data_IF_802236386420
#
_entry.id   IF_802236386420
#
_cell.length_a   1.000
_cell.length_b   1.000
_cell.length_c   1.000
_cell.angle_alpha   90.00
_cell.angle_beta   90.00
_cell.angle_gamma   90.00
#
_symmetry.space_group_name_H-M   'P 1'
#
loop_
_entity.id
_entity.type
_entity.pdbx_description
1 polymer ?
#
# COMPACT_ATOMS: atom_id res chain seq x y z
N UNK A 1 1.75 18.92 9.08
CA UNK A 1 2.33 17.37 8.39
C UNK A 1 1.50 16.32 8.66
N UNK A 2 1.94 15.45 7.72
CA UNK A 2 1.07 14.04 8.28
C UNK A 2 2.45 12.86 8.11
N UNK A 3 1.96 12.18 8.61
CA UNK A 3 3.27 11.12 9.00
C UNK A 3 3.26 9.74 7.87
N UNK A 4 1.77 9.96 7.73
CA UNK A 4 1.55 8.57 6.68
C UNK A 4 0.35 8.78 6.06
N UNK A 5 -0.07 8.29 4.43
CA UNK A 5 -0.89 8.66 3.89
C UNK A 5 -1.49 6.62 4.12
N UNK A 6 -2.91 6.98 4.74
CA UNK A 6 -3.83 5.44 4.78
C UNK A 6 -4.56 5.40 3.78
N UNK A 7 -4.40 4.23 2.62
CA UNK A 7 -5.50 4.36 1.40
C UNK A 7 -5.92 2.41 2.05
N UNK A 8 -6.94 3.15 2.51
CA UNK A 8 -8.36 1.98 3.08
C UNK A 8 -8.71 1.13 1.52
N UNK A 9 -8.55 -0.23 1.60
CA UNK A 9 -9.35 -0.57 0.60
C UNK A 9 -10.19 -2.06 0.90
N UNK A 10 -10.90 -3.05 0.09
CA UNK A 10 -10.73 -4.32 -0.13
C UNK A 10 -10.45 -5.51 -0.10
N UNK A 11 -9.24 -4.95 -0.06
CA UNK A 11 -8.38 -6.54 -0.49
C UNK A 11 -7.17 -6.19 0.56
N UNK A 12 -6.64 -7.10 0.99
CA UNK A 12 -5.23 -6.99 2.10
C UNK A 12 -4.67 -6.36 1.66
N UNK A 13 -4.06 -5.98 0.46
CA UNK A 13 -2.98 -5.40 0.59
C UNK A 13 -2.71 -4.57 -1.26
N UNK A 14 -1.70 -4.40 -1.60
CA UNK A 14 -1.04 -4.86 -3.04
C UNK A 14 -0.68 -5.80 -3.56
N UNK A 15 -1.01 -6.41 -4.44
CA UNK A 15 -0.90 -7.55 -5.43
C UNK A 15 -0.03 -7.57 -6.35
N UNK A 16 0.81 -8.85 -6.84
CA UNK A 16 1.35 -9.40 -8.49
C UNK A 16 0.10 -9.27 -9.10
N UNK A 17 -0.93 -9.76 -8.91
CA UNK A 17 -2.24 -9.83 -10.01
C UNK A 17 -3.00 -9.51 -9.24
N UNK A 18 -4.36 -9.83 -9.85
CA UNK A 18 -5.68 -9.07 -8.91
C UNK A 18 -6.11 -10.57 -8.16
N UNK A 19 -6.24 -10.54 -7.18
CA UNK A 19 -7.01 -11.70 -6.05
C UNK A 19 -8.12 -12.26 -6.24
N UNK A 20 -9.19 -11.12 -6.57
CA UNK A 20 -10.11 -11.69 -7.08
C UNK A 20 -10.61 -12.34 -8.04
N UNK A 21 -9.52 -12.45 -9.05
CA UNK A 21 -9.09 -13.29 -10.39
C UNK A 21 -8.42 -14.67 -10.34
N UNK A 22 -6.96 -14.19 -9.41
CA UNK A 22 -5.79 -14.91 -9.47
C UNK A 22 -5.77 -15.36 -8.11
N UNK A 23 -5.98 -16.85 -7.85
CA UNK A 23 -5.92 -17.62 -6.49
C UNK A 23 -4.69 -17.38 -5.94
N UNK A 24 -3.51 -17.44 -6.96
CA UNK A 24 -2.05 -17.46 -6.48
C UNK A 24 -1.63 -15.96 -6.35
N UNK A 25 -2.34 -14.74 -6.65
CA UNK A 25 -1.78 -13.61 -6.46
C UNK A 25 -1.25 -13.69 -5.04
N UNK A 26 -0.06 -13.02 -5.07
CA UNK A 26 0.83 -12.46 -4.21
C UNK A 26 1.00 -11.34 -3.48
N UNK A 27 0.33 -11.41 -2.45
CA UNK A 27 0.77 -9.87 -1.53
C UNK A 27 1.89 -9.46 -1.50
N UNK A 28 2.45 -8.09 -1.61
CA UNK A 28 3.36 -7.55 -1.48
C UNK A 28 3.39 -6.99 0.74
N UNK A 29 4.29 -7.38 0.90
CA UNK A 29 4.40 -6.51 2.48
C UNK A 29 5.00 -5.23 2.39
N UNK A 30 6.27 -5.03 1.50
CA UNK A 30 6.71 -3.56 1.53
C UNK A 30 7.26 -3.61 -0.14
N UNK A 31 6.58 -2.25 -0.71
CA UNK A 31 7.26 -1.71 -1.77
C UNK A 31 7.67 -0.78 -1.73
N UNK A 32 8.72 -0.41 -2.55
CA UNK A 32 9.02 1.25 -3.00
C UNK A 32 8.21 1.94 -4.26
N UNK A 33 8.59 2.97 -4.11
CA UNK A 33 8.05 3.78 -4.80
C UNK A 33 8.05 3.32 -6.61
N UNK A 34 9.62 3.04 -6.90
CA UNK A 34 10.33 2.13 -7.85
C UNK A 34 9.81 1.09 -8.50
N UNK A 35 9.53 0.47 -7.32
CA UNK A 35 8.57 -0.62 -7.54
C UNK A 35 7.12 -1.03 -8.14
N UNK A 36 6.56 0.19 -7.74
CA UNK A 36 5.36 0.06 -7.91
C UNK A 36 5.43 0.68 -9.02
N UNK A 37 5.84 1.47 -9.48
CA UNK A 37 5.98 2.17 -10.67
C UNK A 37 6.50 0.73 -11.78
N UNK A 38 7.27 0.48 -12.16
CA UNK A 38 8.18 -0.46 -12.96
C UNK A 38 7.15 -1.91 -12.87
N UNK A 39 6.64 -2.26 -12.06
CA UNK A 39 5.90 -3.25 -11.81
C UNK A 39 4.19 -2.62 -12.23
N UNK A 40 3.78 -1.64 -12.82
CA UNK A 40 2.85 -0.79 -12.84
C UNK A 40 1.59 -1.23 -12.34
N UNK A 41 1.91 -1.32 -10.84
CA UNK A 41 0.97 -1.78 -9.74
C UNK A 41 -0.10 -0.46 -9.76
N UNK A 42 -1.31 -1.12 -9.29
CA UNK A 42 -2.69 -0.15 -9.25
C UNK A 42 -3.06 0.27 -8.00
N UNK A 43 -2.19 1.21 -7.31
CA UNK A 43 -2.16 1.49 -5.91
C UNK A 43 -3.05 2.68 -6.36
N UNK A 44 -2.55 3.33 -6.51
CA UNK A 44 -3.09 4.96 -6.47
C UNK A 44 -3.24 5.52 -8.18
N UNK A 45 -3.36 6.86 -7.70
CA UNK A 45 -3.62 7.67 -9.38
C UNK A 45 -2.03 8.14 -9.28
N UNK A 46 -1.15 7.75 -10.46
CA UNK A 46 -0.12 8.56 -10.59
C UNK A 46 0.18 9.82 -10.38
N UNK A 47 -0.42 10.68 -10.58
CA UNK A 47 0.08 11.91 -9.63
C UNK A 47 0.41 12.10 -8.57
N UNK A 48 -0.90 11.30 -7.44
CA UNK A 48 -0.57 11.03 -6.41
C UNK A 48 0.30 10.52 -5.96
N UNK A 49 0.72 9.00 -6.39
CA UNK A 49 1.92 8.32 -6.57
C UNK A 49 2.86 9.47 -5.65
N UNK A 50 3.11 10.21 -7.19
CA UNK A 50 4.46 10.91 -7.70
C UNK A 50 4.40 12.46 -6.24
N UNK A 51 3.49 13.04 -6.02
CA UNK A 51 3.10 13.42 -4.78
C UNK A 51 3.66 12.92 -3.26
N UNK A 52 3.31 12.13 -3.17
CA UNK A 52 3.77 11.04 -1.97
C UNK A 52 5.45 11.00 -2.38
N UNK A 53 5.67 11.04 -3.25
CA UNK A 53 7.02 10.24 -3.44
C UNK A 53 7.87 11.63 -3.20
N UNK A 54 7.57 13.11 -3.66
CA UNK A 54 8.34 14.41 -3.78
C UNK A 54 8.26 14.50 -2.20
N UNK A 55 7.32 14.21 -1.61
CA UNK A 55 7.09 14.82 0.27
C UNK A 55 7.92 12.97 1.01
N UNK A 56 8.24 12.19 0.44
CA UNK A 56 8.83 11.37 1.27
C UNK A 56 7.37 10.68 1.97
N UNK A 57 6.38 10.92 1.66
CA UNK A 57 5.21 10.46 2.74
C UNK A 57 4.64 9.01 2.46
N UNK A 58 5.24 7.96 2.97
CA UNK A 58 4.71 6.57 3.31
C UNK A 58 3.49 6.59 2.65
N UNK A 59 2.90 5.21 2.48
CA UNK A 59 1.80 5.31 2.00
C UNK A 59 1.34 3.77 2.50
N UNK A 60 0.25 3.13 3.77
CA UNK A 60 -0.10 2.36 4.14
C UNK A 60 -1.01 1.47 3.13
N UNK A 61 -1.38 0.40 2.16
CA UNK A 61 -2.22 0.05 1.90
C UNK A 61 -3.19 -0.97 2.18
N UNK A 62 -4.11 -0.73 2.98
CA UNK A 62 -4.78 -2.09 3.76
C UNK A 62 -5.85 -2.52 3.51
N UNK A 63 -7.02 -3.59 4.12
CA UNK A 63 -8.21 -4.23 4.47
C UNK A 63 -8.57 -3.24 5.18
N UNK A 64 -9.92 -2.60 5.19
CA UNK A 64 -10.07 -1.76 6.04
C UNK A 64 -12.04 -2.80 6.79
N UNK A 65 -11.86 -3.78 5.68
CA UNK A 65 -13.30 -4.53 6.23
C UNK A 65 -13.01 -5.88 7.11
N UNK A 66 -11.37 -6.03 7.27
CA UNK A 66 -11.35 -6.82 8.34
C UNK A 66 -11.15 -6.17 10.13
N UNK A 67 -11.94 -6.72 10.84
CA UNK A 67 -12.22 -6.52 12.13
C UNK A 67 -10.96 -5.79 12.83
N UNK A 68 -11.09 -4.54 13.06
CA UNK A 68 -9.66 -4.02 13.69
C UNK A 68 -8.53 -3.32 13.02
N UNK A 69 -8.81 -3.45 11.80
CA UNK A 69 -7.56 -3.10 10.82
C UNK A 69 -7.35 -1.90 10.87
N UNK A 70 -8.03 -1.15 11.31
CA UNK A 70 -8.05 0.79 11.25
C UNK A 70 -7.28 0.84 12.29
N UNK A 71 -7.61 0.27 13.35
CA UNK A 71 -7.32 1.01 15.30
C UNK A 71 -5.50 -0.29 14.48
N UNK A 72 -5.11 -1.26 14.05
CA UNK A 72 -4.15 -1.87 14.18
C UNK A 72 -3.02 -0.77 13.13
N UNK A 73 -3.99 -0.03 11.97
CA UNK A 73 -2.81 0.63 11.16
C UNK A 73 -2.75 2.15 11.60
N UNK A 74 -3.44 2.38 12.80
CA UNK A 74 -2.87 3.94 13.69
C UNK A 74 -2.36 3.73 14.21
N UNK A 75 -2.01 1.96 15.09
CA UNK A 75 -1.02 1.55 15.98
C UNK A 75 0.23 1.35 15.25
N UNK A 76 0.27 1.48 14.00
CA UNK A 76 1.76 1.03 13.14
C UNK A 76 2.20 -0.40 13.08
N UNK A 77 0.91 -1.46 13.37
CA UNK A 77 1.17 -2.68 13.08
C UNK A 77 1.32 -2.84 12.12
N UNK A 78 1.90 -4.16 11.40
CA UNK A 78 2.27 -4.85 9.92
C UNK A 78 0.99 -5.55 9.37
N UNK A 79 0.46 -4.67 8.77
CA UNK A 79 -0.59 -4.88 8.05
C UNK A 79 -0.42 -4.61 6.64
N UNK A 80 -1.32 -5.41 5.67
CA UNK A 80 -1.44 -5.15 4.44
C UNK A 80 0.11 -4.69 3.61
N UNK A 81 0.16 -2.84 2.92
CA UNK A 81 1.23 -2.85 2.02
C UNK A 81 1.72 -1.81 2.34
N UNK A 82 3.36 -2.21 2.92
CA UNK A 82 3.90 -0.32 2.86
C UNK A 82 4.49 0.28 1.54
N UNK A 83 4.17 1.04 1.09
CA UNK A 83 5.12 1.96 0.02
C UNK A 83 5.75 2.79 0.98
N UNK A 84 7.17 2.52 0.44
CA UNK A 84 8.23 3.98 0.46
C UNK A 84 9.23 4.07 -0.51
N UNK A 85 10.42 5.32 -0.22
CA UNK A 85 11.07 5.37 -1.04
C UNK A 85 12.44 4.73 -1.22
N UNK A 86 12.56 3.85 0.15
CA UNK A 86 13.76 2.57 -0.39
C UNK A 86 12.85 1.30 1.02
N UNK A 87 13.88 0.29 0.70
CA UNK A 87 13.28 -1.00 1.73
C UNK A 87 14.01 -0.14 2.74
N UNK A 88 12.90 -0.44 3.93
CA UNK A 88 14.08 0.19 5.36
C UNK A 88 13.99 -1.40 5.89
#
# INVERSE_FOLDING_TARGET
EADILMKATRVDGVYDDDPEKNPNAVLYQDLTYDEVRSQNLRVMDPTAIAHCMEHNLPILVFNYRADGNIERAVRGEKIGTRVTCGKN
#
